data_IF_116840616312
#
_entry.id   IF_116840616312
#
_cell.length_a   1.000
_cell.length_b   1.000
_cell.length_c   1.000
_cell.angle_alpha   90.00
_cell.angle_beta   90.00
_cell.angle_gamma   90.00
#
_symmetry.space_group_name_H-M   'P 1'
#
loop_
_entity.id
_entity.type
_entity.pdbx_description
1 polymer ?
#
# COMPACT_ATOMS: atom_id res chain seq x y z
N UNK A 1 -2.12 23.19 12.62
CA UNK A 1 -1.99 22.11 12.22
C UNK A 1 -2.20 21.24 13.40
N UNK A 2 -1.99 21.41 14.89
CA UNK A 2 -2.29 19.98 15.58
C UNK A 2 -3.73 20.08 15.81
N UNK A 3 -4.21 21.40 16.22
CA UNK A 3 -6.10 21.56 16.62
C UNK A 3 -6.69 20.41 15.40
N UNK A 4 -6.30 20.55 14.24
CA UNK A 4 -6.66 20.01 12.56
C UNK A 4 -6.38 18.61 12.93
N UNK A 5 -5.25 18.08 13.41
CA UNK A 5 -5.16 16.91 13.48
C UNK A 5 -5.95 16.08 14.47
N UNK A 6 -5.77 16.72 15.60
CA UNK A 6 -6.76 16.50 17.06
C UNK A 6 -8.19 15.99 16.30
N UNK A 7 -8.40 17.25 15.64
CA UNK A 7 -10.05 17.24 15.09
C UNK A 7 -10.28 16.06 14.21
N UNK A 8 -9.62 15.65 12.94
CA UNK A 8 -9.35 14.21 12.28
C UNK A 8 -9.91 13.12 12.96
N UNK A 9 -8.38 12.93 14.00
CA UNK A 9 -8.45 12.36 15.24
C UNK A 9 -10.25 11.88 16.20
N UNK A 10 -10.61 12.31 16.18
CA UNK A 10 -11.80 12.66 17.40
C UNK A 10 -12.87 12.37 15.97
N UNK A 11 -13.03 12.38 14.69
CA UNK A 11 -13.73 11.59 13.44
C UNK A 11 -13.68 10.70 13.44
N UNK A 12 -12.16 10.08 13.17
CA UNK A 12 -11.75 8.17 13.04
C UNK A 12 -11.91 7.79 14.18
N UNK A 13 -11.86 8.17 15.26
CA UNK A 13 -11.81 7.23 16.88
C UNK A 13 -13.37 6.19 16.68
N UNK A 14 -14.49 6.99 16.10
CA UNK A 14 -15.39 5.98 16.69
C UNK A 14 -15.89 5.24 15.52
N UNK A 15 -14.94 5.33 14.00
CA UNK A 15 -15.21 4.09 13.21
C UNK A 15 -14.31 3.32 12.80
N UNK A 16 -13.50 3.11 14.00
CA UNK A 16 -12.42 1.66 14.18
C UNK A 16 -11.81 1.91 12.68
N UNK A 17 -11.26 3.19 12.09
CA UNK A 17 -10.53 3.09 11.03
C UNK A 17 -9.12 2.55 11.88
N UNK A 18 -9.00 2.68 12.87
CA UNK A 18 -7.72 1.89 13.19
C UNK A 18 -7.65 0.19 13.19
N UNK A 19 -8.61 -0.21 13.01
CA UNK A 19 -8.94 -1.62 12.64
C UNK A 19 -8.43 -2.16 11.48
N UNK A 20 -8.63 -1.08 10.66
CA UNK A 20 -8.18 -1.99 9.16
C UNK A 20 -7.05 -2.01 8.53
N UNK A 21 -5.83 -1.86 9.25
CA UNK A 21 -4.54 -2.61 9.46
C UNK A 21 -4.16 -3.43 10.00
N UNK A 22 -4.82 -3.70 10.79
CA UNK A 22 -4.68 -5.22 12.26
C UNK A 22 -5.50 -6.34 11.40
N UNK A 23 -6.44 -5.66 10.55
CA UNK A 23 -7.26 -6.89 10.37
C UNK A 23 -6.76 -7.85 9.06
N UNK A 24 -6.50 -6.67 7.84
CA UNK A 24 -5.52 -6.86 6.83
C UNK A 24 -4.35 -7.93 6.99
N UNK A 25 -3.60 -7.08 8.07
CA UNK A 25 -2.11 -7.85 8.20
C UNK A 25 -2.41 -8.97 8.81
N UNK A 26 -3.56 -9.51 9.72
CA UNK A 26 -3.85 -10.35 10.56
C UNK A 26 -4.26 -11.60 9.80
N UNK A 27 -4.76 -11.21 8.39
CA UNK A 27 -5.16 -12.18 7.16
C UNK A 27 -4.42 -12.36 6.51
N UNK A 28 -3.82 -11.74 6.42
CA UNK A 28 -2.08 -12.29 5.61
C UNK A 28 -1.12 -12.92 6.74
N UNK A 29 -0.97 -12.63 8.02
CA UNK A 29 -0.24 -13.72 8.67
C UNK A 29 -1.04 -15.09 8.69
N UNK A 30 -2.45 -15.10 8.96
CA UNK A 30 -3.32 -16.17 8.83
C UNK A 30 -2.98 -17.42 7.63
N UNK A 31 -3.14 -16.77 6.63
CA UNK A 31 -3.15 -17.14 5.08
C UNK A 31 -1.72 -17.54 5.12
N UNK A 32 -0.77 -16.80 5.33
CA UNK A 32 0.78 -17.64 5.12
C UNK A 32 1.06 -18.35 6.17
N UNK A 33 0.79 -18.26 7.45
CA UNK A 33 0.80 -19.74 8.45
C UNK A 33 0.46 -20.88 8.13
N UNK A 34 -0.88 -20.90 7.49
CA UNK A 34 -1.93 -22.28 7.18
C UNK A 34 -1.37 -22.52 5.88
N UNK A 35 -0.66 -21.85 5.22
CA UNK A 35 -0.11 -22.39 3.56
C UNK A 35 1.37 -23.83 3.93
N UNK A 36 0.44 -24.79 3.76
CA UNK A 36 1.72 -25.97 3.70
C UNK A 36 2.33 -25.93 2.77
N UNK A 37 2.32 -24.99 1.70
CA UNK A 37 3.50 -25.21 0.67
C UNK A 37 4.66 -24.34 1.69
N UNK A 38 5.14 -23.93 2.32
CA UNK A 38 5.83 -23.05 3.49
C UNK A 38 6.10 -24.19 4.06
N UNK A 39 5.90 -25.37 4.64
CA UNK A 39 6.77 -26.34 5.71
C UNK A 39 7.08 -27.32 4.95
N UNK A 40 7.08 -27.45 3.73
CA UNK A 40 7.97 -28.54 2.42
C UNK A 40 9.58 -28.59 2.81
N UNK A 41 9.93 -29.86 3.16
CA UNK A 41 11.60 -29.33 3.35
C UNK A 41 12.44 -28.45 2.19
N UNK A 42 12.07 -28.77 1.12
CA UNK A 42 12.89 -28.90 -0.12
C UNK A 42 12.66 -26.52 -0.08
N UNK A 43 11.86 -25.92 0.54
CA UNK A 43 11.75 -24.81 1.02
C UNK A 43 12.23 -23.97 2.22
N UNK A 44 12.65 -24.88 3.30
CA UNK A 44 13.73 -24.39 4.28
C UNK A 44 14.78 -23.69 4.47
N UNK A 45 15.41 -24.11 3.08
CA UNK A 45 16.45 -22.89 2.85
C UNK A 45 16.80 -22.09 1.83
N UNK A 46 15.26 -21.87 1.40
CA UNK A 46 14.62 -20.51 0.84
C UNK A 46 13.76 -19.97 1.34
N UNK A 47 13.13 -20.15 2.21
CA UNK A 47 11.59 -19.51 2.97
C UNK A 47 12.08 -18.48 3.36
N UNK A 48 12.50 -17.76 3.33
CA UNK A 48 12.65 -16.13 3.91
C UNK A 48 12.45 -15.59 2.75
N UNK A 49 13.11 -15.93 1.36
CA UNK A 49 13.05 -15.20 -0.01
C UNK A 49 11.80 -15.77 -0.57
N UNK A 50 11.33 -16.55 -0.02
CA UNK A 50 9.95 -17.12 -0.42
C UNK A 50 9.15 -16.27 -0.07
N UNK A 51 9.21 -15.94 1.78
CA UNK A 51 8.14 -14.77 2.09
C UNK A 51 8.26 -13.79 1.77
N UNK A 52 9.47 -13.39 1.11
CA UNK A 52 9.43 -11.90 0.44
C UNK A 52 9.14 -11.78 -0.90
N UNK A 53 9.16 -12.57 -1.31
CA UNK A 53 8.66 -12.53 -3.15
C UNK A 53 7.02 -13.26 -2.88
N UNK A 54 6.38 -13.94 -1.96
CA UNK A 54 5.11 -13.54 -1.62
C UNK A 54 3.93 -12.49 -1.02
N UNK A 55 4.79 -11.66 -0.13
CA UNK A 55 4.08 -10.41 0.69
C UNK A 55 3.86 -9.39 -0.47
N UNK A 56 4.62 -9.07 -1.59
CA UNK A 56 4.34 -8.13 -2.12
C UNK A 56 3.12 -8.43 -2.69
N UNK A 57 2.68 -9.43 -3.41
CA UNK A 57 1.79 -9.96 -4.22
C UNK A 57 0.48 -9.77 -3.22
N UNK A 58 0.44 -10.31 -2.41
CA UNK A 58 -0.13 -10.06 -1.34
C UNK A 58 -0.59 -8.68 -1.17
N UNK A 59 0.14 -7.75 -0.63
CA UNK A 59 -0.45 -6.06 -0.95
C UNK A 59 -1.01 -5.57 -2.13
N UNK A 60 0.11 -5.81 -3.19
CA UNK A 60 -0.89 -5.54 -4.67
C UNK A 60 -2.05 -6.34 -4.39
N UNK A 61 -3.13 -7.09 -3.36
CA UNK A 61 -4.21 -7.69 -4.06
C UNK A 61 -5.01 -6.77 -2.80
N UNK A 62 -4.36 -6.60 -1.47
CA UNK A 62 -5.15 -6.31 -0.24
C UNK A 62 -5.35 -4.53 0.03
N UNK A 63 -3.80 -4.00 -0.76
CA UNK A 63 -3.45 -2.68 0.13
C UNK A 63 -4.56 -1.73 -0.78
N UNK A 64 -4.64 -1.80 -2.17
CA UNK A 64 -5.56 -0.77 -2.83
C UNK A 64 -6.51 -0.36 -2.96
N UNK A 65 -7.48 -1.59 -2.11
CA UNK A 65 -8.54 -1.53 -1.93
C UNK A 65 -8.54 -0.95 -0.43
N UNK A 66 -8.02 -1.20 0.56
CA UNK A 66 -7.77 -0.88 1.75
C UNK A 66 -7.33 0.72 1.85
N UNK A 67 -6.49 0.93 1.14
CA UNK A 67 -6.19 2.24 1.40
C UNK A 67 -7.21 3.43 0.54
N UNK A 68 -8.20 2.87 -0.39
CA UNK A 68 -8.96 3.63 -1.01
C UNK A 68 -10.38 3.63 0.10
N UNK A 69 -10.48 2.57 0.98
CA UNK A 69 -11.65 2.35 1.77
C UNK A 69 -11.15 3.69 2.98
N UNK A 70 -10.09 3.14 3.55
CA UNK A 70 -9.56 4.63 4.57
C UNK A 70 -9.40 6.17 4.01
N UNK A 71 -8.93 6.44 2.71
CA UNK A 71 -8.76 7.96 2.18
C UNK A 71 -10.61 8.12 1.94
N UNK A 72 -11.64 7.15 2.07
CA UNK A 72 -12.40 7.34 1.50
C UNK A 72 -13.54 7.73 3.22
N UNK A 73 -13.41 6.60 3.74
CA UNK A 73 -13.69 7.15 5.36
C UNK A 73 -13.28 8.45 5.87
N UNK A 74 -11.60 8.98 5.67
CA UNK A 74 -11.36 10.34 5.83
C UNK A 74 -12.19 11.54 5.67
N UNK A 75 -12.57 11.37 4.36
CA UNK A 75 -12.80 12.32 3.58
C UNK A 75 -14.78 12.33 3.44
N UNK A 76 -15.57 11.18 3.67
CA UNK A 76 -16.91 11.34 4.10
C UNK A 76 -17.55 11.74 5.18
N UNK A 77 -16.94 11.80 6.33
CA UNK A 77 -16.99 12.69 7.14
C UNK A 77 -17.82 14.37 6.72
N UNK A 78 -16.83 14.85 5.58
CA UNK A 78 -17.17 16.31 5.24
C UNK A 78 -18.08 16.16 4.34
N UNK A 79 -18.11 15.03 3.35
CA UNK A 79 -18.71 14.44 2.07
C UNK A 79 -20.38 14.14 2.78
N UNK A 80 -20.61 13.70 3.36
CA UNK A 80 -21.94 13.44 3.90
C UNK A 80 -22.74 14.29 4.85
N UNK A 81 -21.80 15.44 5.77
CA UNK A 81 -22.39 15.90 6.35
C UNK A 81 -22.60 17.59 5.62
N UNK A 82 -22.06 17.55 4.48
CA UNK A 82 -22.05 18.93 3.72
C UNK A 82 -21.05 19.87 4.40
N UNK A 83 -20.58 19.58 5.44
CA UNK A 83 -19.62 20.75 6.17
C UNK A 83 -18.35 21.16 5.26
N UNK A 84 -18.12 20.61 4.28
CA UNK A 84 -16.88 21.43 3.52
C UNK A 84 -17.05 23.52 3.84
N UNK A 85 -17.81 23.57 3.71
CA UNK A 85 -18.10 24.65 3.86
C UNK A 85 -18.45 25.53 4.73
N UNK A 86 -18.34 25.08 6.00
CA UNK A 86 -18.46 25.40 7.07
C UNK A 86 -16.71 24.91 7.93
N UNK A 87 -16.14 23.95 7.65
CA UNK A 87 -15.16 24.01 7.61
C UNK A 87 -14.12 25.10 7.32
N UNK A 88 -14.55 25.18 5.85
CA UNK A 88 -13.74 26.45 5.04
C UNK A 88 -13.75 27.93 5.96
N UNK A 89 -14.61 28.12 6.26
CA UNK A 89 -14.70 29.75 7.27
C UNK A 89 -14.07 29.21 8.44
N UNK A 90 -13.81 28.10 8.87
CA UNK A 90 -12.61 28.30 10.19
C UNK A 90 -11.46 27.48 10.21
N UNK A 91 -11.13 26.83 8.69
CA UNK A 91 -9.94 26.25 8.49
C UNK A 91 -9.36 26.80 7.14
N UNK A 92 -7.79 26.70 6.76
CA UNK A 92 -7.40 26.99 5.17
C UNK A 92 -7.53 25.84 4.74
N UNK A 93 -8.40 25.86 3.70
CA UNK A 93 -8.04 24.81 2.68
C UNK A 93 -6.83 23.50 2.53
N UNK A 94 -5.93 24.30 2.77
CA UNK A 94 -4.38 23.75 2.54
C UNK A 94 -4.31 23.04 3.76
N UNK A 95 -4.90 23.09 5.05
CA UNK A 95 -4.25 22.90 6.36
C UNK A 95 -5.58 21.46 5.99
N UNK A 96 -6.80 21.90 5.34
CA UNK A 96 -7.63 20.53 5.96
C UNK A 96 -6.81 19.40 4.98
N UNK A 97 -6.44 19.16 3.31
CA UNK A 97 -5.60 18.77 2.84
C UNK A 97 -4.43 17.76 3.38
N UNK A 98 -4.03 18.72 3.94
CA UNK A 98 -2.29 18.28 4.94
C UNK A 98 -2.13 17.93 5.82
N UNK A 99 -3.40 18.15 6.89
CA UNK A 99 -3.70 17.10 8.07
C UNK A 99 -4.38 15.31 7.64
N UNK A 100 -5.43 15.77 6.67
CA UNK A 100 -5.79 14.44 5.98
C UNK A 100 -4.15 13.82 5.58
N UNK A 101 -3.79 13.83 5.02
CA UNK A 101 -2.46 13.23 4.42
C UNK A 101 -1.69 12.92 5.63
N UNK A 102 -1.45 13.79 6.72
CA UNK A 102 -0.55 13.42 7.66
C UNK A 102 -1.36 12.59 8.57
N UNK A 103 -2.63 12.27 8.47
CA UNK A 103 -3.33 11.22 8.97
C UNK A 103 -3.36 9.68 8.35
N UNK A 104 -2.96 9.53 7.09
CA UNK A 104 -2.81 8.46 5.90
C UNK A 104 -1.44 8.27 6.20
N UNK A 105 -0.82 9.14 6.48
CA UNK A 105 0.76 8.56 6.50
C UNK A 105 1.12 7.72 7.83
N UNK A 106 0.32 8.42 8.94
CA UNK A 106 0.73 8.03 10.22
C UNK A 106 -0.08 6.00 10.16
N UNK A 107 -1.50 6.20 9.10
CA UNK A 107 -2.02 4.88 9.03
C UNK A 107 -1.34 3.77 8.17
N UNK A 108 -0.42 4.36 7.31
CA UNK A 108 0.33 3.65 6.42
C UNK A 108 1.66 3.07 7.38
N UNK A 109 2.08 4.13 8.23
CA UNK A 109 3.56 4.10 8.91
C UNK A 109 2.70 2.79 10.04
N UNK A 110 1.63 2.51 10.35
CA UNK A 110 0.77 1.29 11.36
C UNK A 110 1.50 0.29 10.57
N UNK A 111 0.76 0.27 9.25
CA UNK A 111 1.12 -0.89 8.15
C UNK A 111 2.11 -1.48 8.38
N UNK A 112 2.90 -0.51 7.76
CA UNK A 112 4.27 -0.78 8.10
C UNK A 112 4.98 -1.71 8.95
N UNK A 113 4.65 -1.04 10.28
CA UNK A 113 5.32 -1.36 11.15
C UNK A 113 5.03 -2.50 11.89
N UNK A 114 3.38 -3.30 11.27
CA UNK A 114 2.96 -4.41 11.69
C UNK A 114 3.44 -5.76 10.33
N UNK A 115 3.34 -4.99 9.68
CA UNK A 115 4.14 -6.03 8.46
C UNK A 115 6.00 -6.23 8.70
N UNK A 116 6.29 -5.34 8.97
CA UNK A 116 8.13 -5.60 9.47
C UNK A 116 7.81 -6.58 10.86
N UNK A 117 6.74 -6.59 11.82
CA UNK A 117 6.65 -7.15 12.86
C UNK A 117 6.02 -8.64 12.48
N UNK A 118 5.55 -8.97 11.49
CA UNK A 118 4.90 -10.19 10.59
C UNK A 118 6.00 -11.08 10.17
N UNK A 119 6.40 -10.26 8.89
CA UNK A 119 7.91 -10.88 8.68
C UNK A 119 9.12 -11.69 9.39
N UNK A 120 9.26 -11.02 10.36
CA UNK A 120 10.30 -12.28 11.05
C UNK A 120 9.22 -12.80 12.16
N UNK A 121 8.58 -12.22 12.28
CA UNK A 121 7.96 -13.66 13.30
C UNK A 121 7.27 -15.00 12.56
N UNK A 122 7.05 -14.75 11.16
CA UNK A 122 6.87 -15.80 10.26
C UNK A 122 8.06 -16.26 9.91
N UNK A 123 8.42 -15.67 9.92
CA UNK A 123 10.28 -16.48 9.70
C UNK A 123 10.87 -17.22 11.09
N UNK A 124 10.49 -16.73 12.23
CA UNK A 124 10.85 -17.54 13.37
C UNK A 124 9.44 -19.19 13.58
N UNK A 125 8.53 -18.71 12.93
CA UNK A 125 7.27 -19.62 13.44
C UNK A 125 7.38 -21.13 12.44
N UNK A 126 8.32 -20.84 11.18
CA UNK A 126 8.06 -21.75 10.14
C UNK A 126 9.42 -22.32 10.06
N UNK A 127 9.56 -23.66 9.36
CA UNK A 127 10.94 -24.06 9.91
C UNK A 127 11.65 -23.59 8.95
N UNK A 128 12.03 -22.43 8.64
CA UNK A 128 13.15 -22.16 7.54
C UNK A 128 14.47 -22.21 8.37
N UNK A 129 15.10 -22.83 7.73
CA UNK A 129 16.55 -22.75 7.98
C UNK A 129 17.33 -21.46 7.41
N UNK A 130 17.04 -20.22 6.30
CA UNK A 130 17.62 -19.50 6.10
C UNK A 130 17.65 -18.53 6.95
N UNK A 131 18.52 -17.90 7.40
CA UNK A 131 18.50 -16.04 8.14
C UNK A 131 17.87 -14.88 7.65
N UNK A 132 17.28 -14.45 8.26
CA UNK A 132 16.22 -13.08 7.90
C UNK A 132 17.41 -12.07 6.83
N UNK A 133 17.12 -12.43 5.16
CA UNK A 133 18.07 -11.14 4.66
C UNK A 133 17.55 -9.95 4.52
N UNK A 134 18.15 -9.08 5.70
CA UNK A 134 18.01 -8.16 6.03
C UNK A 134 17.74 -6.63 4.99
N UNK A 135 18.88 -6.74 3.73
CA UNK A 135 18.91 -6.02 2.74
C UNK A 135 17.53 -6.17 2.07
N UNK A 136 17.40 -7.64 1.81
CA UNK A 136 15.64 -7.52 0.69
C UNK A 136 14.41 -7.17 1.63
N UNK A 137 15.00 -7.47 3.09
CA UNK A 137 13.68 -7.10 3.69
C UNK A 137 13.90 -5.75 4.43
N UNK A 138 14.36 -4.93 4.17
CA UNK A 138 14.71 -3.36 4.66
C UNK A 138 14.50 -2.95 3.05
N UNK A 139 14.58 -3.10 2.12
CA UNK A 139 13.94 -2.83 0.41
C UNK A 139 12.55 -3.00 0.46
N UNK A 140 12.01 -4.22 0.79
CA UNK A 140 10.59 -4.60 0.86
C UNK A 140 9.77 -3.13 1.59
N UNK A 141 10.58 -2.95 2.81
CA UNK A 141 9.29 -2.47 3.82
C UNK A 141 9.49 -1.20 3.26
N UNK A 142 10.53 -0.65 2.46
CA UNK A 142 11.09 0.77 2.12
C UNK A 142 9.76 0.91 0.65
N UNK A 143 9.80 -0.15 -0.15
CA UNK A 143 8.86 -0.11 -1.39
C UNK A 143 7.27 0.03 -1.27
N UNK A 144 6.92 -1.08 0.35
CA UNK A 144 5.88 -1.02 0.81
C UNK A 144 5.03 0.28 1.32
N UNK A 145 6.08 0.70 1.80
CA UNK A 145 5.69 2.29 3.04
C UNK A 145 5.40 3.40 2.17
N UNK A 146 6.31 3.53 0.91
CA UNK A 146 6.56 4.31 -0.50
C UNK A 146 5.74 4.04 -1.21
N UNK A 147 5.14 2.94 -1.95
CA UNK A 147 4.34 2.69 -2.82
C UNK A 147 2.88 3.00 -2.04
N UNK A 148 2.37 2.26 -0.84
CA UNK A 148 1.33 2.40 0.28
C UNK A 148 1.13 4.38 0.24
N UNK A 149 1.93 4.89 0.55
CA UNK A 149 1.57 6.77 0.39
C UNK A 149 1.29 7.40 -0.64
N UNK A 150 1.43 6.24 -1.85
CA UNK A 150 1.81 7.41 -3.27
C UNK A 150 -0.14 6.66 -3.06
N UNK A 151 -0.18 5.72 -3.26
CA UNK A 151 -1.31 4.93 -3.32
C UNK A 151 -2.54 5.49 -2.52
N UNK A 152 -2.31 5.95 -1.46
CA UNK A 152 -3.24 6.54 -0.68
C UNK A 152 -3.30 7.88 -0.85
N UNK A 153 -2.19 9.09 -1.23
CA UNK A 153 -2.37 10.15 -1.96
C UNK A 153 -3.27 10.22 -2.94
N UNK A 154 -3.11 9.32 -3.68
CA UNK A 154 -4.06 9.48 -5.02
C UNK A 154 -5.27 9.05 -4.56
N UNK A 155 -5.69 8.42 -3.53
CA UNK A 155 -7.24 7.60 -3.29
C UNK A 155 -7.50 9.23 -2.79
N UNK A 156 -6.89 9.66 -1.63
CA UNK A 156 -7.15 10.91 -0.82
C UNK A 156 -7.74 11.91 -2.01
N UNK A 157 -6.87 12.08 -2.83
CA UNK A 157 -7.63 13.10 -3.86
C UNK A 157 -8.27 12.82 -4.87
N UNK A 158 -8.52 11.59 -4.96
CA UNK A 158 -9.96 11.16 -5.73
C UNK A 158 -11.12 11.31 -4.68
N UNK A 159 -11.07 10.90 -3.15
CA UNK A 159 -12.12 10.79 -2.41
C UNK A 159 -12.20 12.36 -2.14
N UNK A 160 -11.53 13.49 -2.14
CA UNK A 160 -11.63 15.16 -1.82
C UNK A 160 -12.23 15.57 -3.41
N UNK A 161 -12.11 15.08 -4.18
CA UNK A 161 -12.71 15.65 -5.41
C UNK A 161 -13.80 15.24 -5.74
N UNK A 162 -13.98 14.08 -5.50
CA UNK A 162 -15.30 13.29 -6.00
C UNK A 162 -16.55 13.28 -4.96
N UNK A 163 -17.53 13.84 -5.15
CA UNK A 163 -18.47 13.55 -3.72
C UNK A 163 -19.06 12.27 -3.61
N UNK A 164 -19.81 11.16 -4.70
CA UNK A 164 -19.63 10.29 -4.34
C UNK A 164 -18.13 9.56 -3.75
N UNK A 165 -18.34 8.95 -2.70
CA UNK A 165 -17.25 7.64 -1.85
C UNK A 165 -17.30 6.50 -2.49
N UNK A 166 -18.72 6.18 -3.02
CA UNK A 166 -18.23 4.64 -3.90
C UNK A 166 -17.55 4.75 -5.08
N UNK A 167 -17.76 5.83 -5.85
CA UNK A 167 -16.54 5.76 -7.04
C UNK A 167 -15.37 5.38 -6.94
N UNK A 168 -14.54 6.77 -5.97
CA UNK A 168 -12.75 6.20 -5.26
C UNK A 168 -12.84 4.48 -4.88
N UNK A 169 -13.76 4.48 -4.03
CA UNK A 169 -13.37 2.76 -3.68
C UNK A 169 -13.78 2.22 -5.24
N UNK A 170 -14.26 2.01 -5.74
CA UNK A 170 -13.91 0.72 -7.19
C UNK A 170 -13.11 1.60 -8.10
N UNK A 171 -12.14 2.33 -8.27
CA UNK A 171 -10.80 2.44 -8.57
C UNK A 171 -10.38 1.72 -7.93
N UNK A 172 -9.79 1.77 -6.24
CA UNK A 172 -9.17 1.01 -5.55
C UNK A 172 -9.69 -0.31 -6.05
N UNK A 173 -10.58 -0.85 -6.03
CA UNK A 173 -10.46 -2.58 -6.40
C UNK A 173 -10.06 -3.05 -7.88
N UNK A 174 -10.54 -1.49 -9.06
CA UNK A 174 -9.74 -1.66 -10.27
C UNK A 174 -8.64 -2.08 -9.85
N UNK A 175 -7.99 -0.61 -9.35
CA UNK A 175 -6.77 -0.75 -9.18
C UNK A 175 -6.22 -2.12 -9.09
N UNK A 176 -6.46 -2.71 -7.80
CA UNK A 176 -5.52 -4.29 -7.00
C UNK A 176 -5.70 -4.95 -8.53
N UNK A 177 -6.65 -5.65 -9.33
CA UNK A 177 -6.97 -6.05 -10.56
C UNK A 177 -5.84 -6.06 -11.14
N UNK A 178 -5.99 -4.30 -11.96
CA UNK A 178 -5.06 -4.05 -13.02
C UNK A 178 -3.86 -4.02 -12.23
N UNK A 179 -3.17 -4.19 -11.29
CA UNK A 179 -1.90 -4.05 -10.40
C UNK A 179 -1.50 -5.71 -10.51
N UNK A 180 -2.14 -6.93 -10.39
CA UNK A 180 -2.52 -8.18 -9.90
C UNK A 180 -2.07 -8.65 -11.77
N UNK A 181 -2.26 -7.84 -12.59
CA UNK A 181 -3.03 -8.40 -14.01
C UNK A 181 -1.48 -7.96 -14.60
N UNK A 182 -0.62 -6.83 -13.98
CA UNK A 182 0.56 -6.16 -14.38
C UNK A 182 1.87 -7.10 -14.34
N UNK A 183 1.90 -8.01 -13.59
CA UNK A 183 2.77 -9.06 -13.18
C UNK A 183 2.80 -10.06 -14.32
N UNK A 184 2.00 -10.24 -15.14
CA UNK A 184 1.83 -11.25 -16.64
C UNK A 184 2.36 -9.98 -17.76
N UNK A 185 2.66 -9.33 -17.66
CA UNK A 185 3.22 -8.15 -18.58
C UNK A 185 4.93 -8.37 -18.47
N UNK A 186 5.38 -8.21 -19.78
CA UNK A 186 7.22 -7.68 -19.64
C UNK A 186 7.34 -6.65 -18.93
N UNK A 187 8.12 -6.33 -17.74
CA UNK A 187 8.98 -5.26 -17.33
C UNK A 187 9.24 -4.49 -18.50
N UNK A 188 8.78 -3.09 -19.02
CA UNK A 188 9.21 -2.54 -20.20
C UNK A 188 8.42 -1.99 -20.69
N UNK A 189 6.75 -2.39 -20.61
CA UNK A 189 5.57 -1.89 -21.42
C UNK A 189 5.01 -1.24 -20.40
N UNK A 190 3.10 -1.07 -20.87
CA UNK A 190 2.21 -0.24 -20.04
C UNK A 190 2.44 -0.58 -18.42
N UNK A 191 2.83 -1.88 -17.82
CA UNK A 191 3.15 -2.02 -16.74
C UNK A 191 3.73 -1.25 -16.04
N UNK A 192 4.56 -0.61 -16.27
CA UNK A 192 4.79 0.60 -15.69
C UNK A 192 4.11 1.89 -15.73
N UNK A 193 3.13 2.23 -15.81
CA UNK A 193 2.29 3.02 -15.91
C UNK A 193 1.20 2.74 -14.91
N UNK A 194 1.44 1.66 -14.25
CA UNK A 194 -0.08 1.10 -13.55
C UNK A 194 0.35 1.49 -12.01
N UNK A 195 0.08 2.31 -11.34
CA UNK A 195 0.41 2.80 -9.79
C UNK A 195 0.39 1.82 -8.90
N UNK A 196 -0.80 0.65 -8.89
CA UNK A 196 -0.77 -0.48 -8.20
C UNK A 196 0.01 -1.57 -8.12
N UNK A 197 0.66 -1.84 -9.33
CA UNK A 197 1.78 -2.95 -9.31
C UNK A 197 3.10 -2.68 -8.96
N UNK A 198 2.97 -1.12 -8.31
CA UNK A 198 4.64 -0.88 -7.72
C UNK A 198 4.87 -1.84 -6.81
N UNK A 199 4.19 -2.15 -5.84
CA UNK A 199 4.74 -3.36 -5.10
C UNK A 199 5.38 -4.63 -5.52
N UNK A 200 5.50 -5.15 -7.02
CA UNK A 200 5.82 -5.93 -7.28
C UNK A 200 7.16 -5.71 -8.34
N UNK A 201 6.93 -4.27 -8.89
CA UNK A 201 8.51 -3.54 -9.42
C UNK A 201 9.52 -3.64 -8.52
N UNK A 202 8.78 -2.94 -7.48
CA UNK A 202 10.21 -2.67 -6.22
C UNK A 202 10.75 -4.00 -5.75
N UNK A 203 10.07 -5.16 -6.26
CA UNK A 203 11.35 -6.29 -5.51
C UNK A 203 12.32 -6.71 -5.73
N UNK A 204 13.22 -6.90 -4.79
CA UNK A 204 14.82 -8.04 -4.82
C UNK A 204 14.96 -8.70 -5.70
N UNK A 205 13.62 -9.55 -5.73
CA UNK A 205 13.63 -11.28 -5.67
C UNK A 205 12.51 -11.54 -7.05
N UNK A 206 13.15 -12.53 -7.88
CA UNK A 206 12.27 -12.85 -8.91
C UNK A 206 12.51 -14.50 -8.74
N UNK A 207 11.36 -14.90 -9.40
CA UNK A 207 11.35 -16.31 -9.55
C UNK A 207 11.25 -16.73 -11.16
N UNK A 208 12.51 -17.81 -10.94
CA UNK A 208 12.74 -18.35 -11.98
C UNK A 208 12.40 -20.14 -12.01
N UNK A 209 11.43 -20.50 -13.37
CA UNK A 209 10.84 -21.84 -13.18
C UNK A 209 12.43 -22.01 -14.50
N UNK A 210 12.61 -23.18 -14.03
CA UNK A 210 13.74 -24.27 -14.39
C UNK A 210 12.70 -25.59 -14.96
N UNK A 211 12.64 -25.56 -16.11
CA UNK A 211 12.00 -26.79 -17.26
C UNK A 211 12.56 -28.04 -16.42
N UNK A 212 13.55 -27.68 -16.65
CA UNK A 212 14.69 -29.14 -16.64
C UNK A 212 14.09 -30.67 -15.50
N UNK A 213 13.92 -29.66 -14.26
CA UNK A 213 13.79 -30.00 -12.57
C UNK A 213 12.57 -29.87 -12.36
N UNK A 214 11.76 -28.44 -13.19
CA UNK A 214 9.86 -28.56 -12.86
C UNK A 214 9.90 -27.79 -11.62
N UNK A 215 11.11 -27.03 -10.84
CA UNK A 215 10.70 -26.58 -10.09
C UNK A 215 11.36 -25.11 -10.30
N UNK A 216 10.63 -24.72 -9.33
CA UNK A 216 10.78 -22.86 -9.34
C UNK A 216 11.55 -22.52 -7.94
N UNK A 217 12.37 -21.76 -8.07
CA UNK A 217 13.25 -21.25 -7.18
C UNK A 217 13.34 -19.69 -7.24
N UNK A 218 13.93 -19.37 -6.21
CA UNK A 218 13.54 -17.71 -6.03
C UNK A 218 15.20 -17.27 -5.83
N UNK A 219 15.25 -15.82 -6.73
CA UNK A 219 17.09 -15.58 -6.88
C UNK A 219 16.56 -14.13 -6.96
N UNK A 220 17.76 -13.77 -6.25
CA UNK A 220 18.23 -12.26 -6.34
C UNK A 220 17.66 -11.87 -7.52
N UNK A 221 17.10 -10.33 -7.41
CA UNK A 221 17.06 -9.97 -9.25
C UNK A 221 18.00 -8.23 -8.69
N UNK A 222 18.04 -7.67 -9.83
CA UNK A 222 18.45 -6.25 -9.38
C UNK A 222 16.76 -5.43 -9.58
N UNK A 223 17.21 -4.47 -8.47
CA UNK A 223 15.97 -3.39 -8.25
C UNK A 223 15.92 -2.19 -9.40
N UNK A 224 14.45 -2.24 -9.77
CA UNK A 224 14.21 -1.19 -10.82
C UNK A 224 14.31 0.40 -10.51
N UNK A 225 15.44 0.41 -10.23
CA UNK A 225 15.60 1.90 -9.64
C UNK A 225 15.31 2.58 -10.97
N UNK A 226 15.52 2.67 -12.19
CA UNK A 226 14.87 3.51 -13.41
C UNK A 226 13.67 3.66 -13.53
N UNK A 227 12.42 2.86 -13.13
CA UNK A 227 10.65 2.48 -13.12
C UNK A 227 10.49 3.40 -11.58
N UNK A 228 11.21 2.88 -10.69
CA UNK A 228 10.61 3.33 -9.22
C UNK A 228 10.79 5.35 -9.00
N UNK A 229 12.49 5.87 -9.63
CA UNK A 229 12.33 7.16 -10.08
C UNK A 229 11.29 7.67 -10.46
N UNK A 230 11.05 7.35 -11.90
CA UNK A 230 9.53 7.82 -12.57
C UNK A 230 8.77 7.61 -11.57
N UNK A 231 8.42 6.60 -11.08
CA UNK A 231 7.01 6.44 -10.11
C UNK A 231 7.08 7.86 -9.07
N UNK A 232 8.37 7.88 -8.26
CA UNK A 232 8.38 9.13 -7.13
C UNK A 232 8.55 10.42 -7.72
N UNK A 233 8.70 10.78 -8.97
CA UNK A 233 8.66 12.13 -9.75
C UNK A 233 7.24 11.83 -10.27
N UNK A 234 6.70 10.88 -10.69
CA UNK A 234 5.41 11.46 -10.72
C UNK A 234 4.22 11.41 -9.26
N UNK A 235 4.69 10.79 -8.53
CA UNK A 235 4.34 10.83 -6.82
C UNK A 235 4.19 12.36 -6.69
N UNK A 236 5.24 13.25 -7.16
CA UNK A 236 5.30 14.83 -6.52
C UNK A 236 4.54 15.43 -7.22
N UNK A 237 4.16 14.80 -8.08
CA UNK A 237 3.67 15.61 -9.55
C UNK A 237 2.17 15.60 -8.86
N UNK A 238 1.52 14.37 -8.82
CA UNK A 238 0.43 13.85 -8.03
C UNK A 238 0.14 14.46 -6.85
N UNK A 239 0.60 15.22 -5.88
CA UNK A 239 1.28 15.67 -5.09
C UNK A 239 0.26 17.31 -5.08
N UNK A 240 1.27 17.72 -5.96
CA UNK A 240 1.36 19.38 -6.50
C UNK A 240 -0.04 19.58 -7.46
N UNK A 241 -0.71 18.42 -8.27
CA UNK A 241 -1.51 18.63 -8.96
C UNK A 241 -2.83 18.67 -8.08
N UNK A 242 -2.89 17.45 -7.35
CA UNK A 242 -4.02 17.16 -6.42
C UNK A 242 -4.15 18.54 -5.71
N UNK A 243 -3.09 18.60 -4.98
CA UNK A 243 -3.64 19.88 -4.18
C UNK A 243 -4.30 21.48 -4.26
N UNK A 244 -3.50 21.58 -5.71
CA UNK A 244 -3.78 22.73 -6.75
C UNK A 244 -5.05 22.56 -7.45
N UNK A 245 -6.22 21.19 -7.54
CA UNK A 245 -7.29 20.80 -7.90
C UNK A 245 -7.67 21.45 -6.98
N UNK A 246 -7.66 20.31 -5.65
CA UNK A 246 -8.35 20.82 -4.10
C UNK A 246 -8.52 22.12 -4.17
N UNK A 247 -7.88 23.47 -3.62
CA UNK A 247 -8.17 24.34 -3.66
C UNK A 247 -8.54 25.58 -4.60
N UNK A 248 -8.67 24.74 -5.92
CA UNK A 248 -9.76 25.36 -6.20
C UNK A 248 -10.95 25.25 -6.87
N UNK A 249 -11.41 23.80 -6.22
CA UNK A 249 -12.64 23.10 -5.59
C UNK A 249 -13.62 24.69 -5.08
N UNK A 250 -14.54 25.06 -6.01
CA UNK A 250 -15.67 25.63 -5.24
C UNK A 250 -16.61 24.63 -4.01
N UNK A 251 -16.64 24.99 -3.04
CA UNK A 251 -16.94 24.65 -2.27
C UNK A 251 -18.46 24.84 -1.48
#
# INVERSE_FOLDING_TARGET
MITALRAEFMKTKRRFLWLLPFCVVFFEFLWTITNSYLRKPEIAAEGCYTLLYQFPLYNTIFMPLTLAAMASRLCDAENKGNTYKLLCTMQQKKIIFDAKLLMGIFYVLIFTALEAGVIPLLANLLPFTQKLPVRHYLAFLAVFFLVSLVLFLLQQILSLLIPNQLIPLFIGLLGSLVGVFSAFFPMGSLAGLVPWGYYMVGMTLSSVYEESTRSMFIEEAPFAWGWFAAFLAASVLLYLAGKHLFLKKEV
#
